data_IF_480549366690
#
_entry.id   IF_480549366690
#
_cell.length_a   1.000
_cell.length_b   1.000
_cell.length_c   1.000
_cell.angle_alpha   90.00
_cell.angle_beta   90.00
_cell.angle_gamma   90.00
#
_symmetry.space_group_name_H-M   'P 1'
#
loop_
_entity.id
_entity.type
_entity.pdbx_description
1 polymer ?
#
# COMPACT_ATOMS: atom_id res chain seq x y z
N UNK A 1 0.59 17.94 21.13
CA UNK A 1 -0.62 17.78 19.72
C UNK A 1 -1.28 16.98 19.78
N UNK A 2 -2.56 17.15 19.42
CA UNK A 2 -4.03 16.07 19.22
C UNK A 2 -4.20 14.71 18.52
N UNK A 3 -3.23 14.61 17.29
CA UNK A 3 -2.89 13.86 17.00
C UNK A 3 -1.49 12.80 17.01
N UNK A 4 -1.62 11.44 16.82
CA UNK A 4 -0.55 10.65 17.04
C UNK A 4 -0.32 9.60 15.79
N UNK A 5 0.68 9.81 15.35
CA UNK A 5 0.81 8.42 14.09
C UNK A 5 1.54 7.55 14.09
N UNK A 6 1.35 6.28 13.88
CA UNK A 6 2.36 5.17 14.42
C UNK A 6 2.27 4.79 12.75
N UNK A 7 3.08 3.92 12.64
CA UNK A 7 3.12 3.36 11.21
C UNK A 7 4.46 2.35 11.42
N UNK A 8 4.58 1.20 10.52
CA UNK A 8 5.24 0.39 10.19
C UNK A 8 6.38 0.60 8.92
N UNK A 9 7.38 0.31 9.18
CA UNK A 9 8.10 0.12 7.54
C UNK A 9 8.91 -1.19 7.38
N UNK A 10 8.74 -1.77 6.41
CA UNK A 10 8.67 -3.10 5.91
C UNK A 10 10.23 -2.85 4.65
N UNK A 11 10.79 -4.10 5.09
CA UNK A 11 11.82 -4.18 4.38
C UNK A 11 11.95 -4.93 3.36
N UNK A 12 10.76 -4.80 2.25
CA UNK A 12 10.59 -5.33 1.02
C UNK A 12 9.78 -4.22 -0.06
N UNK A 13 9.63 -4.33 -0.79
CA UNK A 13 8.84 -3.48 -2.15
C UNK A 13 9.74 -3.99 -3.84
N UNK A 14 9.25 -3.29 -4.42
CA UNK A 14 9.66 -3.90 -6.24
C UNK A 14 10.46 -4.97 -6.05
N UNK A 15 11.50 -4.62 -5.59
CA UNK A 15 13.09 -5.00 -5.80
C UNK A 15 13.12 -6.38 -5.71
N UNK A 16 11.94 -6.68 -4.65
CA UNK A 16 11.61 -8.12 -3.58
C UNK A 16 10.44 -9.00 -4.59
N UNK A 17 9.77 -8.84 -5.30
CA UNK A 17 8.81 -9.40 -6.31
C UNK A 17 9.56 -10.47 -7.33
N UNK A 18 8.79 -11.59 -7.06
CA UNK A 18 8.47 -12.66 -8.30
C UNK A 18 8.05 -12.16 -9.15
N UNK A 19 6.84 -11.74 -9.09
CA UNK A 19 6.15 -11.25 -9.76
C UNK A 19 5.75 -10.16 -9.62
N UNK A 20 5.95 -9.06 -10.71
CA UNK A 20 5.86 -7.39 -11.23
C UNK A 20 4.67 -6.78 -10.54
N UNK A 21 5.00 -5.77 -9.97
CA UNK A 21 3.30 -4.94 -9.25
C UNK A 21 2.79 -5.32 -8.49
N UNK A 22 3.30 -6.62 -7.50
CA UNK A 22 2.28 -7.26 -6.75
C UNK A 22 2.71 -6.04 -5.19
N UNK A 23 3.58 -5.24 -5.07
CA UNK A 23 3.71 -4.46 -3.77
C UNK A 23 2.78 -3.18 -4.34
N UNK A 24 2.34 -2.82 -5.74
CA UNK A 24 1.29 -1.52 -5.90
C UNK A 24 0.16 -1.96 -5.86
N UNK A 25 0.04 -3.28 -5.63
CA UNK A 25 -1.46 -3.57 -5.70
C UNK A 25 -1.79 -3.83 -3.93
N UNK A 26 -0.81 -4.31 -3.36
CA UNK A 26 -0.94 -4.14 -2.01
C UNK A 26 -0.92 -3.35 -1.25
N UNK A 27 -0.37 -2.07 -2.13
CA UNK A 27 -0.12 -0.82 -1.45
C UNK A 27 -1.78 0.10 -1.85
N UNK A 28 -2.72 -0.43 -2.72
CA UNK A 28 -3.71 0.16 -2.84
C UNK A 28 -4.82 -0.70 -2.24
N UNK A 29 -4.34 -2.12 -1.66
CA UNK A 29 -5.35 -2.92 -0.85
C UNK A 29 -5.24 -2.78 1.00
N UNK A 30 -3.97 -1.74 0.77
CA UNK A 30 -3.56 -1.91 2.43
C UNK A 30 -4.55 -1.62 3.88
N UNK A 31 -5.29 -1.03 3.31
CA UNK A 31 -6.22 -1.04 4.54
C UNK A 31 -7.99 -1.31 4.08
N UNK A 32 -8.19 -2.23 2.85
CA UNK A 32 -9.35 -3.06 2.96
C UNK A 32 -9.66 -3.45 3.58
N UNK A 33 -10.45 -4.95 2.94
CA UNK A 33 -10.84 -6.22 4.51
C UNK A 33 -9.52 -6.84 4.64
N UNK A 34 -10.06 -7.04 6.05
CA UNK A 34 -9.27 -8.36 7.09
C UNK A 34 -10.08 -9.42 7.35
N UNK A 35 -9.65 -9.94 8.47
CA UNK A 35 -10.04 -11.15 8.87
C UNK A 35 -10.96 -10.48 10.23
N UNK A 36 -10.84 -9.42 10.53
CA UNK A 36 -11.74 -8.86 11.67
C UNK A 36 -12.10 -7.72 11.33
N UNK A 37 -11.94 -6.49 10.12
CA UNK A 37 -12.59 -5.66 9.88
C UNK A 37 -12.67 -5.98 8.36
N UNK A 38 -13.97 -5.66 8.14
CA UNK A 38 -14.39 -5.12 6.67
C UNK A 38 -13.78 -4.14 5.94
N UNK A 39 -13.59 -3.16 6.42
CA UNK A 39 -13.06 -1.97 5.58
C UNK A 39 -12.44 -1.36 6.76
N UNK A 40 -11.31 -1.70 7.16
CA UNK A 40 -10.26 -0.45 8.04
C UNK A 40 -10.04 0.62 7.57
N UNK A 41 -10.02 1.22 6.34
CA UNK A 41 -9.45 2.63 6.04
C UNK A 41 -11.18 3.50 6.60
N UNK A 42 -12.04 2.47 6.45
CA UNK A 42 -13.25 3.38 6.58
C UNK A 42 -13.88 3.41 8.38
N UNK A 43 -13.13 2.67 9.00
CA UNK A 43 -13.06 2.44 10.77
C UNK A 43 -12.16 3.77 10.82
N UNK A 44 -11.21 3.49 9.98
CA UNK A 44 -9.89 4.79 10.92
C UNK A 44 -11.08 6.45 10.82
N UNK A 45 -11.60 6.08 9.28
CA UNK A 45 -11.99 7.60 9.16
C UNK A 45 -13.15 8.31 10.18
N UNK A 46 -13.67 7.46 10.57
CA UNK A 46 -14.93 7.05 11.47
C UNK A 46 -14.36 7.75 13.31
N UNK A 47 -13.00 7.48 13.42
CA UNK A 47 -12.15 7.46 14.32
C UNK A 47 -11.82 8.92 14.29
N UNK A 48 -12.19 10.02 13.44
CA UNK A 48 -11.37 11.09 12.93
C UNK A 48 -9.88 10.70 12.45
N UNK A 49 -9.45 9.75 11.80
CA UNK A 49 -8.42 9.22 11.41
C UNK A 49 -7.77 8.88 10.02
N UNK A 50 -6.40 9.29 9.85
CA UNK A 50 -6.54 9.00 8.23
C UNK A 50 -5.59 7.26 7.98
N UNK A 51 -5.83 7.08 6.94
CA UNK A 51 -4.82 5.95 6.99
C UNK A 51 -3.77 6.27 5.38
N UNK A 52 -2.24 5.48 5.29
CA UNK A 52 -1.48 6.15 4.53
C UNK A 52 -0.64 4.88 4.73
N UNK A 53 -0.68 4.30 2.88
CA UNK A 53 0.62 3.26 3.00
C UNK A 53 1.10 3.94 1.46
N UNK A 54 2.11 3.52 1.13
CA UNK A 54 3.15 3.37 0.30
C UNK A 54 4.40 2.37 0.28
N UNK A 55 4.58 2.05 -1.16
CA UNK A 55 5.63 1.04 -1.29
C UNK A 55 6.85 1.33 -2.61
N UNK A 56 7.56 1.60 -2.11
CA UNK A 56 9.10 1.79 -3.12
C UNK A 56 9.86 0.06 -3.35
N UNK A 57 10.98 0.68 -4.11
CA UNK A 57 11.57 -0.22 -4.58
C UNK A 57 12.54 -1.40 -3.12
N UNK A 58 12.61 -0.67 -2.18
CA UNK A 58 13.57 -1.46 -1.21
C UNK A 58 12.28 -1.65 0.13
N UNK A 59 11.71 -0.68 0.33
CA UNK A 59 10.64 -0.52 1.33
C UNK A 59 9.32 -0.16 1.51
N UNK A 60 8.08 -0.45 2.48
CA UNK A 60 7.06 -0.48 2.35
C UNK A 60 6.80 0.51 3.40
N UNK A 61 5.44 1.71 3.51
CA UNK A 61 5.35 2.47 4.91
C UNK A 61 3.83 1.95 4.63
N UNK A 62 3.64 2.06 6.10
CA UNK A 62 2.08 1.12 6.37
C UNK A 62 1.53 2.31 7.60
N UNK A 63 1.27 3.58 7.77
CA UNK A 63 0.88 4.15 8.76
C UNK A 63 -0.52 4.52 9.20
N UNK A 64 -1.06 5.18 10.27
CA UNK A 64 -2.49 5.54 10.52
C UNK A 64 -1.84 6.91 11.45
N UNK A 65 -2.70 7.65 10.83
CA UNK A 65 -2.90 9.00 11.80
C UNK A 65 -4.04 9.42 12.77
N UNK A 66 -4.13 8.89 13.48
CA UNK A 66 -5.24 9.31 14.63
C UNK A 66 -5.15 10.23 15.99
N UNK A 67 -6.67 10.59 16.38
CA UNK A 67 -6.55 11.05 17.74
C UNK A 67 -5.92 10.16 18.72
N UNK A 68 -5.13 11.30 19.40
CA UNK A 68 -4.73 10.35 20.98
C UNK A 68 -5.73 9.45 21.77
N UNK A 69 -6.64 10.10 22.01
CA UNK A 69 -7.57 8.90 22.95
C UNK A 69 -8.41 7.54 22.08
N UNK A 70 -7.92 7.53 20.51
CA UNK A 70 -8.21 6.62 19.47
C UNK A 70 -7.14 5.65 19.05
N UNK A 71 -5.63 5.83 20.42
CA UNK A 71 -4.93 4.59 19.56
C UNK A 71 -5.11 3.61 19.99
N UNK A 72 -5.31 3.21 21.23
CA UNK A 72 -5.86 2.03 21.44
C UNK A 72 -6.52 1.23 20.30
N UNK A 73 -7.20 1.99 19.80
CA UNK A 73 -8.08 1.17 18.88
C UNK A 73 -7.64 0.95 17.49
N UNK A 74 -7.07 1.92 16.94
CA UNK A 74 -5.99 1.79 15.55
C UNK A 74 -4.62 1.34 15.81
N UNK A 75 -4.13 0.80 16.75
CA UNK A 75 -3.38 -0.53 17.07
C UNK A 75 -3.31 -1.20 16.33
N UNK A 76 -4.82 -2.30 17.13
CA UNK A 76 -4.99 -3.20 16.36
C UNK A 76 -5.52 -3.39 14.58
N UNK A 77 -6.04 -2.44 14.23
CA UNK A 77 -6.51 -1.87 12.71
C UNK A 77 -5.33 -2.74 12.32
N UNK A 78 -4.16 -1.23 12.86
CA UNK A 78 -2.53 -1.57 11.91
C UNK A 78 -2.35 -2.91 12.41
N UNK A 79 -1.97 -3.41 12.95
CA UNK A 79 -1.83 -4.61 12.82
C UNK A 79 -2.48 -6.39 11.98
N UNK A 80 -3.58 -6.20 12.35
CA UNK A 80 -4.67 -6.89 11.24
C UNK A 80 -4.83 -6.64 10.07
N UNK A 81 -4.53 -4.86 9.14
CA UNK A 81 -4.58 -4.83 8.06
C UNK A 81 -2.63 -5.74 7.52
N UNK A 82 -1.48 -6.03 8.14
CA UNK A 82 -0.57 -6.31 7.86
C UNK A 82 -1.08 -7.64 8.15
N UNK A 83 -1.23 -8.40 8.95
CA UNK A 83 -1.33 -9.61 9.37
C UNK A 83 -2.55 -10.93 8.63
N UNK A 84 -3.57 -9.95 8.36
CA UNK A 84 -4.52 -10.64 8.49
C UNK A 84 -5.18 -10.05 7.24
N UNK A 85 -4.91 -9.12 6.18
CA UNK A 85 -5.54 -9.09 4.80
C UNK A 85 -6.14 -10.09 3.82
N UNK A 86 -7.79 -9.31 4.03
CA UNK A 86 -8.34 -10.21 2.86
C UNK A 86 -8.35 -9.55 1.39
N UNK A 87 -7.61 -10.91 0.56
CA UNK A 87 -7.44 -10.52 -0.76
C UNK A 87 -8.49 -10.86 -1.52
N UNK A 88 -9.44 -10.64 -1.56
CA UNK A 88 -10.94 -11.01 -2.51
C UNK A 88 -10.11 -10.65 -3.89
N UNK A 89 -10.76 -11.72 -4.76
CA UNK A 89 -10.85 -11.64 -6.41
C UNK A 89 -11.53 -10.76 -7.03
N UNK A 90 -12.48 -10.11 -6.39
CA UNK A 90 -12.85 -9.03 -7.06
C UNK A 90 -12.32 -7.54 -6.47
N UNK A 91 -11.87 -7.51 -5.60
CA UNK A 91 -11.13 -6.91 -4.98
C UNK A 91 -9.80 -6.34 -5.88
N UNK A 92 -9.10 -7.56 -5.52
CA UNK A 92 -8.23 -7.60 -6.73
C UNK A 92 -8.33 -7.22 -8.33
N UNK A 93 -9.22 -7.70 -8.43
CA UNK A 93 -9.56 -7.34 -10.67
C UNK A 93 -10.21 -5.41 -10.69
N UNK A 94 -10.66 -4.99 -9.62
CA UNK A 94 -11.10 -3.79 -9.38
C UNK A 94 -9.65 -2.74 -9.36
N UNK A 95 -8.71 -3.13 -8.30
CA UNK A 95 -7.65 -2.97 -8.09
C UNK A 95 -6.66 -2.54 -9.81
N UNK A 96 -6.80 -3.77 -10.24
CA UNK A 96 -6.02 -3.18 -11.14
C UNK A 96 -6.45 -2.29 -12.51
N UNK A 97 -7.47 -2.36 -12.34
CA UNK A 97 -8.44 -1.42 -13.46
C UNK A 97 -8.33 0.44 -13.10
N UNK A 98 -7.94 0.24 -11.37
CA UNK A 98 -7.23 1.80 -10.70
C UNK A 98 -5.73 1.54 -11.58
N UNK A 99 -4.85 0.83 -11.23
CA UNK A 99 -3.73 0.98 -11.67
C UNK A 99 -3.67 1.40 -12.93
N UNK A 100 -4.46 0.48 -14.06
CA UNK A 100 -4.31 1.08 -15.55
C UNK A 100 -4.75 2.03 -15.96
N UNK A 101 -5.54 2.82 -14.84
CA UNK A 101 -6.08 4.21 -15.25
C UNK A 101 -4.72 5.29 -14.68
N UNK A 102 -4.52 4.79 -13.61
CA UNK A 102 -2.84 5.61 -12.67
C UNK A 102 -1.82 5.70 -14.11
N UNK A 103 -1.85 4.04 -14.97
CA UNK A 103 -0.69 4.17 -15.61
C UNK A 103 -0.80 5.16 -16.88
N UNK A 104 -2.43 5.18 -17.19
CA UNK A 104 -2.81 6.33 -18.32
C UNK A 104 -2.68 8.23 -18.02
N UNK A 105 -2.43 8.37 -17.12
CA UNK A 105 -2.02 9.62 -16.43
C UNK A 105 -1.07 10.07 -15.35
N UNK A 106 -0.39 9.41 -15.73
CA UNK A 106 1.12 9.11 -14.90
C UNK A 106 1.67 9.95 -15.63
N UNK A 107 2.51 11.06 -14.70
CA UNK A 107 3.09 12.11 -15.35
C UNK A 107 4.48 12.11 -16.02
N UNK A 108 4.94 12.70 -17.29
CA UNK A 108 6.02 12.43 -18.22
C UNK A 108 7.34 12.25 -17.58
N UNK A 109 7.77 12.95 -16.53
CA UNK A 109 8.70 12.87 -15.55
C UNK A 109 9.11 11.40 -15.04
N UNK A 110 8.11 11.05 -14.04
CA UNK A 110 7.62 9.89 -13.12
C UNK A 110 7.95 8.61 -14.57
N UNK A 111 7.33 8.66 -15.74
CA UNK A 111 7.68 7.53 -17.15
C UNK A 111 8.84 7.18 -17.10
N UNK A 112 9.60 8.81 -17.31
CA UNK A 112 11.15 8.80 -17.63
C UNK A 112 12.06 8.27 -16.76
N UNK A 113 11.73 8.55 -15.41
CA UNK A 113 12.77 8.07 -14.21
C UNK A 113 12.18 6.52 -14.23
N UNK A 114 10.96 6.06 -14.75
CA UNK A 114 11.17 4.12 -14.30
C UNK A 114 11.56 3.99 -15.81
N UNK A 115 11.31 4.56 -16.93
CA UNK A 115 12.43 4.06 -18.00
C UNK A 115 13.97 4.09 -18.10
N UNK A 116 14.33 5.21 -16.97
CA UNK A 116 15.93 4.93 -16.92
C UNK A 116 16.40 4.19 -15.99
N UNK A 117 15.65 3.93 -15.06
CA UNK A 117 15.43 2.55 -13.83
C UNK A 117 16.09 1.46 -14.36
N UNK A 118 14.84 0.85 -15.35
CA UNK A 118 15.15 -0.38 -16.16
C UNK A 118 16.25 -0.34 -17.13
N UNK A 119 16.56 0.54 -17.85
CA UNK A 119 17.62 0.73 -18.71
C UNK A 119 18.93 0.85 -18.09
N UNK A 120 19.01 1.18 -16.97
CA UNK A 120 20.29 0.90 -15.98
C UNK A 120 20.81 0.23 -15.51
N UNK A 121 19.79 -0.66 -15.02
CA UNK A 121 19.58 -1.83 -13.97
C UNK A 121 19.01 -2.92 -14.35
N UNK A 122 18.41 -3.07 -15.48
CA UNK A 122 17.67 -4.15 -16.63
C UNK A 122 16.49 -4.56 -15.79
N UNK A 123 15.48 -5.46 -16.67
CA UNK A 123 14.47 -5.90 -16.40
C UNK A 123 14.63 -7.00 -14.82
N UNK A 124 13.66 -6.90 -13.25
CA UNK A 124 13.93 -7.32 -12.43
C UNK A 124 13.74 -9.46 -12.80
N UNK A 125 14.94 -9.80 -13.19
CA UNK A 125 15.30 -11.26 -13.03
C UNK A 125 14.68 -11.52 -14.04
N UNK A 126 15.29 -11.86 -15.84
CA UNK A 126 15.66 -12.96 -16.47
C UNK A 126 14.38 -13.22 -17.26
N UNK A 127 13.56 -12.44 -17.45
CA UNK A 127 12.93 -12.60 -18.82
C UNK A 127 13.53 -11.75 -19.83
N UNK A 128 14.01 -12.56 -20.60
CA UNK A 128 14.63 -12.56 -21.72
C UNK A 128 13.07 -12.59 -22.46
#
# INVERSE_FOLDING_TARGET
GQVTTIGLVLGGGSRHETVPGVSHVLELLAFGSSESYTDISAQVLELGGSSFCSSGREQSIYSLDVLRPNLTKAMPMLADALLHPLLGEAEIEQTKRIIEFQWMDVMPEVRLNEGLQMAAYGPLDGVV
#
